data_IF_700335402411
#
_entry.id   IF_700335402411
#
_cell.length_a   1.000
_cell.length_b   1.000
_cell.length_c   1.000
_cell.angle_alpha   90.00
_cell.angle_beta   90.00
_cell.angle_gamma   90.00
#
_symmetry.space_group_name_H-M   'P 1'
#
loop_
_entity.id
_entity.type
_entity.pdbx_description
1 polymer ?
#
# COMPACT_ATOMS: atom_id res chain seq x y z
N UNK A 1 -4.52 -4.89 12.68
CA UNK A 1 -6.16 -4.96 13.92
C UNK A 1 -7.10 -4.68 13.45
N UNK A 2 -8.27 -5.47 13.68
CA UNK A 2 -9.54 -4.84 13.26
C UNK A 2 -10.04 -4.45 14.52
N UNK A 3 -10.82 -3.06 14.66
CA UNK A 3 -11.18 -2.77 15.75
C UNK A 3 -12.70 -2.51 15.45
N UNK A 4 -13.43 -2.97 16.46
CA UNK A 4 -14.91 -2.28 16.60
C UNK A 4 -15.25 -1.02 17.58
N UNK A 5 -15.81 -0.56 17.35
CA UNK A 5 -16.18 1.05 18.21
C UNK A 5 -17.47 1.26 18.63
N UNK A 6 -18.28 1.16 19.56
CA UNK A 6 -19.69 1.59 19.90
C UNK A 6 -19.64 3.20 19.60
N UNK A 7 -20.60 3.24 18.77
CA UNK A 7 -20.26 5.08 18.23
C UNK A 7 -21.78 5.22 18.91
N UNK A 8 -23.06 4.50 18.91
CA UNK A 8 -24.39 4.63 19.76
C UNK A 8 -25.30 3.71 19.70
N UNK A 9 -26.29 4.21 20.12
CA UNK A 9 -27.51 2.83 20.53
C UNK A 9 -27.81 2.00 19.70
N UNK A 10 -27.75 1.08 19.02
CA UNK A 10 -27.20 -0.13 17.77
C UNK A 10 -26.89 0.08 17.10
N UNK A 11 -25.45 1.14 16.92
CA UNK A 11 -24.44 1.81 15.98
C UNK A 11 -23.03 1.21 16.46
N UNK A 12 -22.64 0.52 15.32
CA UNK A 12 -20.83 0.30 15.62
C UNK A 12 -20.35 0.49 14.43
N UNK A 13 -19.09 1.15 14.63
CA UNK A 13 -18.41 1.60 13.59
C UNK A 13 -17.09 0.07 13.95
N UNK A 14 -16.86 0.04 12.58
CA UNK A 14 -16.21 -1.52 12.02
C UNK A 14 -14.97 -1.08 11.54
N UNK A 15 -13.78 -1.17 11.74
CA UNK A 15 -12.32 -0.65 11.02
C UNK A 15 -11.85 -2.17 10.79
N UNK A 16 -12.40 -2.73 9.51
CA UNK A 16 -11.90 -3.99 8.95
C UNK A 16 -10.33 -3.67 7.95
N UNK A 17 -9.48 -3.79 8.67
CA UNK A 17 -7.87 -3.91 7.99
C UNK A 17 -7.84 -5.41 7.21
N UNK A 18 -8.41 -5.44 6.07
CA UNK A 18 -8.54 -6.61 5.40
C UNK A 18 -7.75 -6.28 3.98
N UNK A 19 -6.69 -7.62 4.33
CA UNK A 19 -5.27 -7.31 2.97
C UNK A 19 -6.01 -7.86 1.90
N UNK A 20 -5.67 -6.95 0.93
CA UNK A 20 -6.66 -8.09 -0.51
C UNK A 20 -4.96 -7.92 -1.51
N UNK A 21 -4.86 -9.39 -1.83
CA UNK A 21 -4.20 -9.74 -2.78
C UNK A 21 -4.14 -9.51 -3.97
N UNK A 22 -3.62 -8.78 -5.14
CA UNK A 22 -3.96 -8.66 -6.66
C UNK A 22 -2.82 -9.00 -7.35
N UNK A 23 -2.58 -10.01 -8.58
CA UNK A 23 -1.95 -9.95 -9.60
C UNK A 23 -2.25 -8.97 -10.48
N UNK A 24 -1.13 -8.40 -10.71
CA UNK A 24 -0.67 -7.73 -12.32
C UNK A 24 0.60 -7.80 -13.27
N UNK A 25 0.19 -7.71 -14.19
CA UNK A 25 1.27 -7.98 -15.71
C UNK A 25 2.17 -6.67 -15.65
N UNK A 26 4.09 -6.92 -15.35
CA UNK A 26 4.95 -5.89 -15.90
C UNK A 26 5.64 -6.58 -17.02
N UNK A 27 6.48 -5.76 -17.44
CA UNK A 27 7.39 -5.88 -18.60
C UNK A 27 8.60 -6.11 -17.39
N UNK A 28 9.78 -7.51 -17.83
CA UNK A 28 10.90 -7.83 -17.29
C UNK A 28 11.74 -7.13 -16.84
N UNK A 29 12.12 -5.83 -17.52
CA UNK A 29 13.25 -5.55 -17.36
C UNK A 29 12.95 -4.20 -16.46
N UNK A 30 11.32 -3.91 -15.93
CA UNK A 30 11.10 -3.13 -15.12
C UNK A 30 11.12 -3.55 -13.63
N UNK A 31 10.67 -5.36 -14.27
CA UNK A 31 10.75 -6.15 -12.67
C UNK A 31 12.26 -6.33 -12.52
N UNK A 32 12.70 -6.48 -13.30
CA UNK A 32 14.05 -6.82 -12.86
C UNK A 32 15.20 -5.61 -12.15
N UNK A 33 14.22 -3.94 -12.83
CA UNK A 33 14.60 -2.91 -11.82
C UNK A 33 14.38 -2.65 -10.68
N UNK A 34 12.66 -3.43 -9.89
CA UNK A 34 12.47 -3.34 -8.77
C UNK A 34 13.24 -4.44 -7.63
N UNK A 35 13.30 -5.82 -8.51
CA UNK A 35 13.99 -6.50 -8.06
C UNK A 35 15.33 -6.36 -6.86
N UNK A 36 16.32 -5.67 -7.77
CA UNK A 36 17.29 -4.30 -7.47
C UNK A 36 17.51 -3.98 -6.31
N UNK A 37 15.82 -2.91 -6.26
CA UNK A 37 16.18 -2.10 -5.59
C UNK A 37 15.23 -2.46 -4.60
N UNK A 38 14.36 -3.12 -4.03
CA UNK A 38 14.02 -4.20 -2.68
C UNK A 38 15.39 -5.10 -2.09
N UNK A 39 16.43 -5.00 -3.03
CA UNK A 39 17.91 -5.79 -2.29
C UNK A 39 18.95 -4.75 -1.81
N UNK A 40 18.79 -3.09 -2.78
CA UNK A 40 19.40 -2.52 -2.11
C UNK A 40 19.15 -1.64 -0.85
N UNK A 41 17.74 -1.10 -0.97
CA UNK A 41 16.94 -0.68 0.30
C UNK A 41 16.84 -1.10 1.32
N UNK A 42 16.95 -2.71 1.17
CA UNK A 42 17.01 -3.83 2.17
C UNK A 42 15.66 -4.25 3.08
N UNK A 43 14.79 -4.31 1.88
CA UNK A 43 13.26 -4.45 2.09
C UNK A 43 13.10 -5.99 1.73
N UNK A 44 12.12 -6.40 2.92
CA UNK A 44 11.66 -8.52 3.07
C UNK A 44 11.64 -8.92 2.05
N UNK A 45 10.34 -7.96 0.71
CA UNK A 45 9.46 -8.53 -0.28
C UNK A 45 9.76 -7.45 -1.45
N UNK A 46 8.90 -8.21 -2.64
CA UNK A 46 8.51 -6.69 -3.41
C UNK A 46 7.10 -6.06 -2.93
N UNK A 47 6.23 -7.06 -2.42
CA UNK A 47 5.13 -6.14 -1.78
C UNK A 47 5.11 -5.27 -1.42
N UNK A 48 6.19 -5.24 -0.25
CA UNK A 48 6.42 -3.90 0.79
C UNK A 48 6.83 -2.57 0.09
N UNK A 49 7.58 -3.00 -0.41
CA UNK A 49 8.55 -2.34 -1.46
C UNK A 49 7.23 -1.46 -1.90
N UNK A 50 6.93 -2.08 -2.98
CA UNK A 50 5.60 -1.55 -3.48
C UNK A 50 4.47 -0.81 -2.72
N UNK A 51 3.91 -1.61 -1.97
CA UNK A 51 3.25 -0.46 -1.15
C UNK A 51 3.67 0.52 -0.99
N UNK A 52 4.70 0.99 -0.57
CA UNK A 52 5.29 2.03 -0.24
C UNK A 52 5.44 3.11 -1.26
N UNK A 53 5.86 2.46 -2.43
CA UNK A 53 5.85 3.23 -3.24
C UNK A 53 5.04 4.27 -3.80
N UNK A 54 3.29 2.97 -4.01
CA UNK A 54 2.29 3.66 -4.35
C UNK A 54 1.75 4.71 -3.08
N UNK A 55 1.73 4.57 -2.21
CA UNK A 55 1.41 5.23 -1.46
C UNK A 55 2.00 6.71 -1.37
N UNK A 56 4.08 6.60 -1.51
CA UNK A 56 4.38 7.72 -1.70
C UNK A 56 3.89 8.51 -3.04
N UNK A 57 3.78 7.96 -3.88
CA UNK A 57 3.17 8.21 -5.37
C UNK A 57 1.58 8.87 -4.97
N UNK A 58 0.66 8.36 -3.76
CA UNK A 58 -0.66 8.97 -3.50
C UNK A 58 -0.21 10.59 -2.78
N UNK A 59 0.86 10.28 -1.71
CA UNK A 59 0.69 11.60 -1.20
C UNK A 59 1.79 12.37 -2.11
N UNK A 60 2.40 12.34 -3.38
CA UNK A 60 2.58 13.58 -3.96
C UNK A 60 1.68 13.86 -5.18
N UNK A 61 0.30 12.99 -5.17
CA UNK A 61 -0.10 13.83 -6.21
C UNK A 61 -1.30 14.46 -5.18
N UNK A 62 -1.71 14.11 -3.95
CA UNK A 62 -2.06 14.92 -3.38
C UNK A 62 -1.99 16.18 -3.02
N UNK A 63 -0.47 16.31 -2.49
CA UNK A 63 0.36 17.39 -2.60
C UNK A 63 0.74 18.47 -3.73
N UNK A 64 0.25 17.81 -5.08
CA UNK A 64 0.04 18.48 -6.04
C UNK A 64 -1.58 19.27 -6.76
N UNK A 65 -2.52 18.21 -6.06
CA UNK A 65 -3.85 18.96 -6.41
C UNK A 65 -4.26 20.20 -5.05
N UNK A 66 -2.81 20.35 -4.86
CA UNK A 66 -3.19 22.26 -3.76
C UNK A 66 -2.62 23.35 -4.25
N UNK A 67 -2.80 24.03 -5.79
CA UNK A 67 -2.57 24.43 -6.12
C UNK A 67 -3.56 25.31 -7.44
#
# INVERSE_FOLDING_TARGET
MDSVKKVGEGTYELELNSTVTISFKLEDELLGKVDDMVRRLGYTNRSDFIREAIIEYIKYNKNKGTK
#
